data_IF_023436198865
#
_entry.id   IF_023436198865
#
_cell.length_a   1.000
_cell.length_b   1.000
_cell.length_c   1.000
_cell.angle_alpha   90.00
_cell.angle_beta   90.00
_cell.angle_gamma   90.00
#
_symmetry.space_group_name_H-M   'P 1'
#
loop_
_entity.id
_entity.type
_entity.pdbx_description
1 polymer ?
#
# COMPACT_ATOMS: atom_id res chain seq x y z
N UNK A 1 -0.66 -25.11 1.60
CA UNK A 1 -1.01 -25.24 -0.13
C UNK A 1 -2.63 -25.04 -0.29
N UNK A 2 -3.12 -26.45 -0.26
CA UNK A 2 -4.50 -27.08 -0.65
C UNK A 2 -5.62 -25.95 0.43
N UNK A 3 -5.07 -26.56 1.88
CA UNK A 3 -5.72 -26.12 2.81
C UNK A 3 -5.67 -24.87 3.39
N UNK A 4 -4.84 -23.62 2.48
CA UNK A 4 -5.16 -22.39 2.76
C UNK A 4 -5.79 -22.00 1.72
N UNK A 5 -5.76 -22.66 0.44
CA UNK A 5 -6.50 -22.47 -0.72
C UNK A 5 -8.32 -22.41 -0.59
N UNK A 6 -8.36 -23.17 -0.04
CA UNK A 6 -10.03 -23.84 0.44
C UNK A 6 -10.38 -22.80 1.94
N UNK A 7 -9.50 -22.70 2.83
CA UNK A 7 -10.04 -21.90 3.84
C UNK A 7 -10.12 -19.88 3.43
N UNK A 8 -9.38 -19.88 2.39
CA UNK A 8 -9.60 -18.39 1.82
C UNK A 8 -10.08 -18.07 0.45
N UNK A 9 -11.02 -19.40 0.01
CA UNK A 9 -11.80 -19.31 -1.03
C UNK A 9 -12.97 -18.65 -1.13
N UNK A 10 -14.04 -19.04 -0.01
CA UNK A 10 -14.76 -18.35 0.87
C UNK A 10 -15.11 -17.03 1.63
N UNK A 11 -13.62 -16.37 1.16
CA UNK A 11 -13.77 -14.89 1.91
C UNK A 11 -14.42 -13.81 0.99
N UNK A 12 -15.41 -13.38 1.49
CA UNK A 12 -16.38 -12.08 0.99
C UNK A 12 -15.42 -11.16 0.31
N UNK A 13 -15.53 -11.03 -0.67
CA UNK A 13 -15.25 -10.07 -1.78
C UNK A 13 -13.69 -10.23 -2.44
N UNK A 14 -13.45 -11.66 -2.00
CA UNK A 14 -12.19 -12.44 -2.84
C UNK A 14 -12.65 -12.78 -4.05
N UNK A 15 -12.27 -12.18 -5.36
CA UNK A 15 -12.79 -12.97 -6.55
C UNK A 15 -11.41 -13.42 -7.12
N UNK A 16 -11.88 -14.55 -7.77
CA UNK A 16 -10.47 -15.04 -9.18
C UNK A 16 -9.32 -15.80 -8.40
N UNK A 17 -9.35 -16.15 -7.34
CA UNK A 17 -7.96 -16.41 -6.30
C UNK A 17 -7.42 -18.01 -7.16
N UNK A 18 -5.96 -17.68 -7.68
CA UNK A 18 -5.07 -18.35 -8.09
C UNK A 18 -4.33 -18.49 -7.48
N UNK A 19 -2.91 -19.76 -7.77
CA UNK A 19 -2.00 -19.87 -6.87
C UNK A 19 -1.18 -20.14 -7.72
N UNK A 20 0.37 -19.74 -8.15
CA UNK A 20 1.53 -20.09 -8.56
C UNK A 20 1.85 -21.69 -8.51
N UNK A 21 1.48 -22.08 -7.61
CA UNK A 21 1.52 -23.62 -7.59
C UNK A 21 0.88 -23.91 -8.82
N UNK A 22 1.22 -24.56 -9.83
CA UNK A 22 0.59 -25.21 -10.69
C UNK A 22 1.47 -26.92 -11.05
N UNK A 23 0.44 -27.64 -10.99
CA UNK A 23 0.85 -28.88 -11.24
C UNK A 23 2.09 -28.93 -12.92
N UNK A 24 3.43 -29.06 -13.21
CA UNK A 24 3.90 -28.58 -14.13
C UNK A 24 3.56 -29.73 -15.50
N UNK A 25 4.45 -30.08 -16.28
CA UNK A 25 4.50 -30.44 -17.14
C UNK A 25 5.06 -31.96 -17.02
N UNK A 26 4.72 -33.00 -17.41
CA UNK A 26 5.32 -33.95 -17.70
C UNK A 26 6.58 -34.01 -17.56
N UNK A 27 7.40 -34.35 -17.28
CA UNK A 27 8.85 -34.09 -17.43
C UNK A 27 9.42 -36.04 -17.26
N UNK A 28 10.12 -36.24 -18.72
CA UNK A 28 10.96 -37.64 -19.06
C UNK A 28 12.30 -37.86 -18.03
N UNK A 29 12.45 -38.14 -17.09
CA UNK A 29 13.06 -38.34 -15.86
C UNK A 29 14.08 -39.80 -16.11
N UNK A 30 15.39 -39.33 -16.86
CA UNK A 30 16.36 -40.12 -16.77
C UNK A 30 16.93 -41.10 -16.06
N UNK A 31 16.85 -41.77 -15.99
CA UNK A 31 17.71 -42.59 -14.80
C UNK A 31 18.50 -43.23 -14.87
N UNK A 32 19.84 -43.12 -15.13
CA UNK A 32 21.09 -44.09 -15.34
C UNK A 32 21.23 -45.34 -14.55
N UNK A 33 21.82 -46.32 -14.88
CA UNK A 33 21.32 -47.66 -14.74
C UNK A 33 23.31 -47.68 -14.48
N UNK A 34 23.58 -47.62 -13.36
CA UNK A 34 25.10 -47.19 -13.05
C UNK A 34 25.67 -48.70 -13.20
N UNK A 35 25.24 -49.55 -13.02
CA UNK A 35 26.18 -51.19 -12.88
C UNK A 35 26.35 -51.58 -14.13
N UNK A 36 24.84 -51.31 -15.02
CA UNK A 36 25.05 -50.94 -16.91
C UNK A 36 26.29 -50.14 -17.43
N UNK A 37 25.89 -49.05 -16.94
CA UNK A 37 27.00 -48.42 -17.70
C UNK A 37 28.17 -48.33 -17.11
N UNK A 38 28.77 -48.85 -15.85
CA UNK A 38 29.93 -49.18 -15.30
C UNK A 38 30.64 -50.93 -16.33
N UNK A 39 29.72 -51.75 -16.42
CA UNK A 39 30.02 -52.55 -17.63
C UNK A 39 30.65 -52.40 -18.86
N UNK A 40 30.00 -51.02 -19.13
CA UNK A 40 30.13 -50.50 -20.39
C UNK A 40 31.65 -49.56 -20.74
N UNK A 41 32.17 -49.37 -19.60
CA UNK A 41 32.99 -48.19 -18.97
C UNK A 41 32.11 -46.55 -19.68
N UNK A 42 30.87 -46.45 -19.22
CA UNK A 42 30.71 -45.38 -19.41
C UNK A 42 30.34 -44.47 -18.19
N UNK A 43 30.47 -43.27 -18.31
CA UNK A 43 30.01 -42.00 -17.28
C UNK A 43 29.02 -41.78 -17.25
N UNK A 44 28.27 -41.18 -16.43
CA UNK A 44 26.68 -39.95 -16.75
C UNK A 44 26.88 -39.47 -17.23
N UNK A 45 27.86 -38.80 -17.92
CA UNK A 45 28.39 -37.85 -18.46
C UNK A 45 28.68 -37.91 -20.07
N UNK A 46 29.09 -39.20 -20.45
CA UNK A 46 28.76 -40.30 -21.95
C UNK A 46 26.88 -39.78 -22.14
N UNK A 47 26.57 -40.70 -21.18
CA UNK A 47 24.97 -40.34 -21.22
C UNK A 47 24.21 -39.13 -21.52
N UNK A 48 24.95 -38.25 -20.76
CA UNK A 48 23.79 -37.45 -20.92
C UNK A 48 24.36 -36.22 -21.98
N UNK A 49 25.35 -36.22 -22.90
CA UNK A 49 25.68 -35.86 -23.71
C UNK A 49 25.31 -36.16 -25.03
N UNK A 50 25.15 -38.00 -24.74
CA UNK A 50 24.97 -38.56 -26.07
C UNK A 50 23.28 -38.25 -26.48
N UNK A 51 22.67 -38.48 -24.98
CA UNK A 51 21.26 -37.99 -24.95
C UNK A 51 20.25 -35.96 -25.82
N UNK A 52 21.53 -35.21 -24.98
CA UNK A 52 21.32 -33.99 -25.45
C UNK A 52 21.66 -33.86 -27.13
N UNK A 53 22.82 -34.94 -27.29
CA UNK A 53 22.64 -34.69 -28.81
C UNK A 53 21.82 -34.74 -29.43
N UNK A 54 21.26 -36.19 -29.06
CA UNK A 54 20.41 -36.74 -29.93
C UNK A 54 18.94 -36.31 -29.95
N UNK A 55 18.39 -35.55 -28.52
CA UNK A 55 16.93 -35.38 -28.10
C UNK A 55 16.88 -33.37 -28.95
N UNK A 56 17.89 -32.63 -28.14
CA UNK A 56 18.33 -31.50 -28.18
C UNK A 56 18.93 -30.68 -29.11
N UNK A 57 19.95 -31.62 -29.63
CA UNK A 57 20.63 -31.17 -30.40
C UNK A 57 22.45 -30.45 -30.01
N UNK A 58 23.12 -30.28 -30.72
CA UNK A 58 24.26 -30.02 -30.27
C UNK A 58 24.24 -28.53 -31.66
N UNK A 59 24.87 -27.80 -30.66
CA UNK A 59 25.48 -26.49 -31.39
C UNK A 59 26.88 -26.89 -32.42
N UNK A 60 26.77 -26.93 -33.49
CA UNK A 60 28.48 -27.69 -33.88
C UNK A 60 29.12 -26.30 -34.49
N UNK A 61 28.47 -24.95 -34.83
CA UNK A 61 29.11 -23.98 -35.52
C UNK A 61 28.10 -22.63 -35.17
N UNK A 62 28.67 -21.69 -35.46
CA UNK A 62 27.83 -20.34 -35.92
C UNK A 62 28.29 -20.03 -37.19
N UNK A 63 27.36 -19.67 -38.00
CA UNK A 63 27.00 -18.75 -38.79
C UNK A 63 26.98 -17.43 -39.01
N UNK A 64 28.00 -16.53 -39.70
CA UNK A 64 27.54 -15.05 -39.32
C UNK A 64 27.48 -14.60 -41.05
N UNK A 65 26.33 -13.95 -40.93
CA UNK A 65 25.87 -12.84 -41.77
C UNK A 65 25.65 -11.30 -41.67
N UNK A 66 26.53 -10.79 -41.99
CA UNK A 66 26.57 -9.47 -42.15
C UNK A 66 26.67 -8.87 -40.12
N UNK A 67 25.51 -8.42 -39.36
CA UNK A 67 25.66 -8.04 -38.13
C UNK A 67 24.37 -9.29 -37.51
N UNK A 68 24.38 -10.71 -37.78
CA UNK A 68 23.59 -11.38 -37.54
C UNK A 68 24.00 -12.76 -37.59
N UNK A 69 24.19 -13.53 -36.16
CA UNK A 69 24.74 -15.01 -36.08
C UNK A 69 23.69 -15.58 -35.84
N UNK A 70 23.47 -16.99 -36.19
CA UNK A 70 22.76 -18.08 -36.55
C UNK A 70 23.76 -19.46 -35.85
N UNK A 71 22.99 -20.12 -35.09
CA UNK A 71 23.24 -21.24 -34.36
C UNK A 71 23.04 -22.45 -35.47
N UNK A 72 24.23 -23.08 -35.98
CA UNK A 72 23.81 -24.34 -36.84
C UNK A 72 23.66 -25.72 -35.79
N UNK A 73 22.62 -26.34 -35.54
CA UNK A 73 22.43 -26.82 -34.33
C UNK A 73 22.38 -28.45 -35.28
N UNK A 74 22.97 -29.87 -34.96
CA UNK A 74 22.47 -31.06 -35.34
C UNK A 74 21.63 -31.58 -34.62
N UNK A 75 20.86 -32.23 -35.12
CA UNK A 75 19.64 -33.17 -34.24
C UNK A 75 19.70 -34.23 -34.72
N UNK A 76 18.92 -35.46 -34.39
CA UNK A 76 18.21 -36.20 -35.21
C UNK A 76 16.78 -35.26 -35.51
N UNK A 77 16.11 -36.10 -36.33
CA UNK A 77 14.87 -35.84 -36.86
C UNK A 77 13.43 -35.80 -35.77
N UNK A 78 12.88 -35.08 -35.72
CA UNK A 78 11.72 -35.03 -34.22
C UNK A 78 10.98 -36.16 -34.69
N UNK A 79 10.81 -36.77 -36.17
CA UNK A 79 9.83 -37.97 -35.72
C UNK A 79 10.42 -39.40 -34.94
N UNK A 80 11.75 -38.94 -34.78
CA UNK A 80 12.49 -40.11 -33.97
C UNK A 80 12.41 -39.93 -32.33
N UNK A 81 12.28 -38.63 -32.17
CA UNK A 81 12.18 -37.92 -30.51
C UNK A 81 11.09 -37.40 -29.84
N UNK A 82 9.48 -37.64 -30.54
CA UNK A 82 8.62 -37.01 -30.53
C UNK A 82 7.78 -37.60 -29.38
N UNK A 83 8.28 -39.14 -28.84
CA UNK A 83 7.36 -39.92 -28.40
C UNK A 83 7.89 -40.86 -27.18
N UNK A 84 7.70 -40.94 -25.67
CA UNK A 84 8.53 -41.31 -24.84
C UNK A 84 9.34 -43.07 -25.01
N UNK A 85 8.20 -43.37 -25.92
CA UNK A 85 8.60 -44.90 -26.35
C UNK A 85 9.40 -44.95 -27.39
N UNK A 86 9.88 -44.00 -28.16
CA UNK A 86 11.23 -43.65 -29.09
C UNK A 86 12.37 -43.40 -28.59
N UNK A 87 11.89 -42.44 -27.36
CA UNK A 87 13.29 -41.97 -26.69
C UNK A 87 13.70 -43.47 -25.86
N UNK A 88 12.81 -44.20 -25.08
CA UNK A 88 13.36 -45.71 -25.03
C UNK A 88 14.21 -46.48 -25.27
N UNK A 89 13.76 -46.55 -26.98
CA UNK A 89 14.35 -47.02 -28.08
C UNK A 89 15.00 -46.55 -28.75
N UNK A 90 15.68 -45.61 -28.25
CA UNK A 90 16.84 -44.70 -29.04
C UNK A 90 17.73 -45.22 -28.88
N UNK A 91 18.67 -45.19 -29.67
CA UNK A 91 19.76 -45.44 -30.21
C UNK A 91 21.05 -44.37 -29.61
N UNK A 92 21.75 -44.78 -28.82
CA UNK A 92 22.72 -43.75 -28.04
C UNK A 92 24.12 -44.18 -28.75
N UNK A 93 25.32 -42.82 -28.90
CA UNK A 93 27.08 -43.70 -29.51
C UNK A 93 27.24 -43.74 -27.76
N UNK A 94 27.89 -44.80 -27.30
CA UNK A 94 28.86 -44.33 -26.01
C UNK A 94 30.28 -45.12 -26.85
N UNK A 95 31.63 -44.44 -26.66
CA UNK A 95 32.75 -44.59 -26.87
C UNK A 95 32.80 -45.50 -28.38
N UNK A 96 32.25 -44.93 -29.27
CA UNK A 96 31.92 -45.50 -30.53
C UNK A 96 30.80 -46.69 -31.05
N UNK A 97 30.43 -46.91 -29.89
CA UNK A 97 29.61 -48.34 -30.00
C UNK A 97 28.04 -47.91 -29.80
N UNK A 98 27.18 -48.46 -30.76
CA UNK A 98 25.49 -48.03 -30.30
C UNK A 98 25.18 -49.38 -29.18
N UNK A 99 24.59 -48.26 -28.43
CA UNK A 99 23.61 -48.93 -27.48
C UNK A 99 22.16 -48.32 -27.20
N UNK A 100 21.19 -49.47 -26.82
CA UNK A 100 19.90 -48.85 -27.25
C UNK A 100 19.85 -47.84 -25.75
N UNK A 101 19.08 -46.82 -25.04
CA UNK A 101 18.89 -46.30 -24.06
C UNK A 101 18.81 -46.81 -23.08
N UNK A 102 17.51 -47.73 -23.54
CA UNK A 102 17.00 -48.47 -22.10
C UNK A 102 17.56 -49.20 -21.27
N UNK A 103 18.61 -49.93 -22.23
CA UNK A 103 19.68 -51.06 -21.98
C UNK A 103 20.07 -50.53 -20.22
N UNK A 104 20.63 -49.00 -20.59
CA UNK A 104 21.63 -48.25 -19.77
C UNK A 104 20.62 -47.08 -19.01
N UNK A 105 19.84 -46.92 -19.15
CA UNK A 105 18.74 -45.58 -18.33
C UNK A 105 17.16 -46.36 -18.28
N UNK A 106 16.67 -46.02 -16.97
CA UNK A 106 15.05 -46.15 -16.72
C UNK A 106 14.55 -44.63 -17.26
N UNK A 107 13.18 -44.81 -17.93
CA UNK A 107 12.65 -43.14 -18.13
C UNK A 107 11.53 -43.78 -17.58
N UNK A 108 11.25 -42.77 -16.41
CA UNK A 108 9.98 -42.25 -15.51
C UNK A 108 9.80 -40.84 -15.77
N UNK A 109 8.29 -41.17 -16.34
CA UNK A 109 7.25 -39.74 -16.66
C UNK A 109 7.30 -39.50 -15.35
N UNK A 110 7.35 -38.03 -14.52
CA UNK A 110 7.39 -37.55 -13.24
C UNK A 110 6.87 -36.19 -13.39
N UNK A 111 5.68 -35.87 -12.80
CA UNK A 111 5.10 -34.33 -13.05
C UNK A 111 6.30 -33.18 -12.49
N UNK A 112 6.46 -32.58 -13.74
CA UNK A 112 7.34 -31.69 -12.97
C UNK A 112 7.24 -30.55 -12.24
N UNK A 113 7.45 -29.39 -11.86
CA UNK A 113 7.16 -27.94 -11.34
C UNK A 113 7.14 -27.10 -12.46
N UNK A 114 5.71 -26.35 -12.56
CA UNK A 114 6.29 -25.65 -14.02
C UNK A 114 6.81 -24.29 -13.77
N UNK A 115 7.17 -24.16 -12.51
CA UNK A 115 7.65 -22.72 -11.84
C UNK A 115 8.13 -23.20 -10.46
N UNK A 116 9.09 -22.53 -9.88
CA UNK A 116 9.92 -22.40 -8.37
C UNK A 116 10.19 -20.87 -7.93
N UNK A 117 9.24 -20.13 -7.52
CA UNK A 117 9.34 -18.97 -7.04
C UNK A 117 9.85 -19.11 -5.84
N UNK A 118 10.84 -18.09 -5.73
CA UNK A 118 11.98 -17.75 -4.82
C UNK A 118 11.92 -16.43 -4.36
N UNK A 119 11.25 -16.25 -2.98
CA UNK A 119 11.69 -14.67 -2.17
C UNK A 119 12.27 -14.70 -1.17
N UNK A 120 13.29 -13.53 -0.82
CA UNK A 120 14.11 -13.83 -0.21
C UNK A 120 14.45 -14.86 0.54
N UNK A 121 15.56 -15.45 -0.56
CA UNK A 121 15.81 -17.09 -0.49
C UNK A 121 14.92 -18.08 -0.19
N UNK A 122 13.75 -17.97 0.12
CA UNK A 122 13.00 -19.10 0.40
C UNK A 122 12.02 -19.48 -1.01
N UNK A 123 11.63 -20.99 -0.88
CA UNK A 123 10.52 -21.37 -1.85
C UNK A 123 9.64 -20.68 -1.36
N UNK A 124 8.49 -20.01 -2.62
CA UNK A 124 7.17 -19.35 -2.52
C UNK A 124 5.94 -19.91 -3.06
N UNK A 125 4.84 -19.76 -2.18
CA UNK A 125 3.80 -20.22 -3.11
C UNK A 125 3.29 -18.56 -3.10
N UNK A 126 2.21 -18.16 -4.21
CA UNK A 126 2.29 -17.10 -4.40
C UNK A 126 0.94 -16.96 -4.15
N UNK A 127 -0.46 -16.66 -3.82
CA UNK A 127 -1.40 -16.41 -3.74
C UNK A 127 -1.77 -15.41 -4.41
N UNK A 128 -3.10 -15.46 -5.51
CA UNK A 128 -3.58 -14.17 -6.23
C UNK A 128 -4.50 -14.05 -6.08
N UNK A 129 -5.38 -12.87 -6.08
CA UNK A 129 -6.71 -12.52 -5.66
C UNK A 129 -7.13 -11.32 -6.50
N UNK A 130 -8.48 -11.39 -6.91
CA UNK A 130 -8.94 -9.59 -7.61
C UNK A 130 -9.89 -9.60 -6.04
N UNK A 131 -10.23 -7.90 -6.17
CA UNK A 131 -11.28 -7.46 -5.24
C UNK A 131 -12.54 -6.99 -5.86
N UNK A 132 -13.82 -7.66 -5.32
CA UNK A 132 -15.18 -7.63 -5.60
C UNK A 132 -15.23 -6.31 -6.41
N UNK A 133 -16.14 -5.53 -6.78
CA UNK A 133 -16.44 -3.92 -6.70
C UNK A 133 -17.33 -3.51 -5.68
N UNK A 134 -17.60 -4.25 -4.86
CA UNK A 134 -18.55 -3.96 -3.50
C UNK A 134 -17.48 -4.14 -2.25
N UNK A 135 -16.12 -4.53 -2.77
CA UNK A 135 -15.04 -5.07 -1.36
C UNK A 135 -14.25 -3.87 -1.24
N UNK A 136 -13.56 -3.31 0.11
CA UNK A 136 -12.29 -2.72 -0.11
C UNK A 136 -11.31 -4.02 -0.06
N UNK A 137 -9.88 -3.09 -0.22
CA UNK A 137 -8.60 -3.82 -0.39
C UNK A 137 -8.30 -4.81 1.13
N UNK A 138 -8.74 -3.54 2.25
CA UNK A 138 -8.35 -3.47 3.77
C UNK A 138 -9.33 -4.67 4.07
N UNK A 139 -10.38 -4.35 3.68
CA UNK A 139 -11.64 -5.36 4.49
C UNK A 139 -11.34 -6.53 4.34
N UNK A 140 -11.10 -7.26 2.83
CA UNK A 140 -10.57 -8.29 2.35
C UNK A 140 -9.38 -8.73 3.08
N UNK A 141 -8.46 -8.11 3.43
CA UNK A 141 -6.85 -8.19 3.90
C UNK A 141 -7.22 -8.66 5.40
N UNK A 142 -8.65 -8.35 6.11
CA UNK A 142 -8.54 -8.12 7.24
C UNK A 142 -9.45 -9.47 7.23
N UNK A 143 -10.34 -10.22 6.56
CA UNK A 143 -11.03 -11.11 6.39
C UNK A 143 -10.06 -12.30 6.05
N UNK A 144 -9.43 -12.12 5.33
CA UNK A 144 -8.36 -13.27 5.33
C UNK A 144 -6.62 -13.50 6.07
N UNK A 145 -7.01 -12.48 7.26
CA UNK A 145 -5.39 -12.57 8.19
C UNK A 145 -6.60 -12.93 9.31
N UNK A 146 -7.69 -12.43 9.37
CA UNK A 146 -8.79 -13.41 10.66
C UNK A 146 -8.81 -14.81 10.33
N UNK A 147 -9.25 -15.46 9.11
CA UNK A 147 -9.47 -17.00 9.01
C UNK A 147 -7.96 -17.51 8.83
N UNK A 148 -6.32 -17.00 8.46
CA UNK A 148 -5.45 -17.29 8.81
C UNK A 148 -4.46 -17.50 10.07
N UNK A 149 -5.09 -16.17 11.14
CA UNK A 149 -4.81 -16.44 12.35
C UNK A 149 -5.00 -17.97 12.99
N UNK A 150 -5.98 -18.50 12.71
CA UNK A 150 -6.72 -19.74 12.93
C UNK A 150 -6.22 -20.90 12.97
N UNK A 151 -5.35 -20.92 11.85
CA UNK A 151 -4.58 -21.99 11.14
C UNK A 151 -3.06 -22.15 11.64
N UNK A 152 -2.83 -23.68 11.85
CA UNK A 152 -2.28 -23.40 12.39
C UNK A 152 -0.82 -23.92 11.49
N UNK A 153 0.26 -23.15 11.29
CA UNK A 153 1.46 -23.77 10.38
C UNK A 153 1.89 -24.52 10.63
N UNK A 154 2.34 -25.65 10.02
CA UNK A 154 3.96 -26.53 10.08
C UNK A 154 4.79 -25.97 10.82
N UNK A 155 5.95 -26.22 11.65
CA UNK A 155 6.94 -25.51 11.45
C UNK A 155 7.79 -25.10 10.37
N UNK A 156 8.48 -24.11 10.36
CA UNK A 156 9.25 -23.54 9.15
C UNK A 156 8.14 -22.81 8.45
N UNK A 157 7.34 -22.79 7.97
CA UNK A 157 6.29 -21.92 6.98
C UNK A 157 5.89 -20.26 7.72
N UNK A 158 5.90 -18.99 6.87
CA UNK A 158 5.72 -18.06 7.04
C UNK A 158 4.59 -17.67 6.42
N UNK A 159 3.59 -17.12 6.83
CA UNK A 159 2.66 -16.58 5.51
C UNK A 159 2.87 -14.95 5.70
N UNK A 160 3.37 -14.08 4.10
CA UNK A 160 3.66 -12.93 4.21
C UNK A 160 2.90 -11.66 3.43
N UNK A 161 2.42 -11.18 3.82
CA UNK A 161 1.85 -9.76 2.08
C UNK A 161 2.91 -9.78 1.61
N UNK A 162 1.96 -9.65 -0.17
CA UNK A 162 2.46 -9.71 -0.79
C UNK A 162 1.74 -8.40 -1.99
N UNK A 163 2.84 -7.71 -2.74
CA UNK A 163 2.47 -6.58 -4.33
C UNK A 163 1.70 -5.62 -3.51
N UNK A 164 -0.01 -4.93 -4.00
CA UNK A 164 -0.49 -4.06 -3.70
C UNK A 164 -1.01 -3.93 -1.76
N UNK A 165 -1.11 -5.07 -1.17
CA UNK A 165 -1.57 -5.62 -0.36
C UNK A 165 0.01 -5.27 0.97
N UNK A 166 0.61 -5.18 0.66
CA UNK A 166 2.12 -5.06 1.24
C UNK A 166 2.59 -3.43 0.98
N UNK A 167 2.05 -2.78 -0.15
CA UNK A 167 1.72 -1.75 -0.31
C UNK A 167 1.35 -0.54 -0.07
N UNK A 168 0.13 -1.41 0.81
CA UNK A 168 -1.44 -0.27 1.63
C UNK A 168 -0.66 -0.36 2.71
N UNK A 169 -0.09 -1.65 3.24
CA UNK A 169 -0.16 -1.51 4.91
C UNK A 169 1.02 -0.58 4.81
N UNK A 170 2.08 -0.48 3.91
CA UNK A 170 3.14 -0.05 4.24
C UNK A 170 3.05 2.03 3.82
N UNK A 171 1.75 2.13 3.24
CA UNK A 171 1.81 3.55 2.81
C UNK A 171 0.73 4.04 3.76
N UNK A 172 -0.20 3.16 4.56
CA UNK A 172 -0.99 3.48 5.47
C UNK A 172 -0.18 4.03 7.06
N UNK A 173 1.10 3.48 7.41
CA UNK A 173 1.80 3.14 8.41
C UNK A 173 3.21 4.74 8.39
N UNK A 174 2.84 4.68 6.90
CA UNK A 174 4.14 5.76 6.74
C UNK A 174 3.62 7.54 6.38
N UNK A 175 1.48 7.03 5.81
CA UNK A 175 0.87 8.31 5.91
C UNK A 175 0.33 8.74 7.61
N UNK A 176 0.31 7.59 8.43
CA UNK A 176 0.29 7.87 9.80
C UNK A 176 1.47 8.53 10.46
N UNK A 177 2.32 7.91 10.53
CA UNK A 177 3.33 8.94 10.71
C UNK A 177 3.84 10.36 10.10
N UNK A 178 3.37 10.34 9.06
CA UNK A 178 3.70 11.59 8.35
C UNK A 178 2.35 12.58 9.00
N UNK A 179 0.93 12.23 9.20
CA UNK A 179 -0.15 12.91 9.68
C UNK A 179 0.67 13.40 11.29
N UNK A 180 1.10 12.53 12.21
CA UNK A 180 1.64 12.82 13.61
C UNK A 180 2.56 13.88 13.30
N UNK A 181 3.39 14.06 12.21
CA UNK A 181 4.46 14.81 12.46
C UNK A 181 4.19 16.24 11.96
N UNK A 182 3.05 15.90 10.85
CA UNK A 182 2.46 17.25 10.49
C UNK A 182 1.67 18.11 11.48
N UNK A 183 1.16 17.33 12.40
CA UNK A 183 0.68 17.87 13.34
C UNK A 183 1.17 18.70 14.46
N UNK A 184 2.33 17.55 14.81
CA UNK A 184 3.48 18.03 15.81
C UNK A 184 4.28 19.31 15.58
N UNK A 185 4.58 19.67 14.14
CA UNK A 185 5.43 20.07 13.42
C UNK A 185 4.54 21.47 13.54
N UNK A 186 3.01 21.66 13.14
CA UNK A 186 2.27 22.53 13.28
C UNK A 186 1.76 23.04 14.64
N UNK A 187 1.90 22.30 15.40
CA UNK A 187 1.97 22.64 16.92
C UNK A 187 3.11 23.74 17.18
N UNK A 188 4.19 23.24 16.98
CA UNK A 188 5.34 23.66 17.02
C UNK A 188 5.29 25.69 16.45
N UNK A 189 4.86 25.50 15.49
CA UNK A 189 5.03 26.62 14.47
C UNK A 189 3.73 27.24 14.69
N UNK A 190 2.70 26.90 15.38
CA UNK A 190 1.39 27.70 15.86
C UNK A 190 2.02 28.28 17.39
N UNK A 191 3.00 27.75 18.35
CA UNK A 191 3.52 28.35 19.56
C UNK A 191 4.33 29.33 19.40
N UNK A 192 4.94 29.21 18.60
CA UNK A 192 5.67 29.94 18.24
C UNK A 192 5.55 31.33 17.87
N UNK A 193 4.30 31.37 16.23
CA UNK A 193 3.60 32.53 16.28
C UNK A 193 2.80 33.25 16.81
N UNK A 194 1.85 32.60 17.51
CA UNK A 194 0.60 32.51 18.89
C UNK A 194 1.37 33.15 20.32
N UNK A 195 3.18 32.87 20.50
CA UNK A 195 3.61 33.24 21.58
C UNK A 195 2.83 32.24 23.16
N UNK A 196 1.87 31.27 22.51
CA UNK A 196 1.33 30.37 23.77
C UNK A 196 1.25 28.82 23.23
N UNK A 197 1.46 28.20 24.30
CA UNK A 197 0.87 26.74 24.49
C UNK A 197 -0.05 26.09 24.33
N UNK A 198 -1.16 27.24 25.35
CA UNK A 198 -2.29 27.04 24.67
C UNK A 198 -3.83 26.83 23.58
N UNK A 199 -3.18 27.86 23.03
CA UNK A 199 -3.76 28.36 21.30
C UNK A 199 -3.74 27.32 20.25
N UNK A 200 -2.80 26.44 20.27
CA UNK A 200 -2.09 26.22 19.29
C UNK A 200 -2.81 24.69 19.35
N UNK A 201 -3.36 23.84 20.63
CA UNK A 201 -4.11 22.88 20.82
C UNK A 201 -5.66 22.92 20.44
N UNK A 202 -6.51 24.38 20.88
CA UNK A 202 -7.38 24.58 20.36
C UNK A 202 -7.84 24.31 19.21
N UNK A 203 -6.85 25.12 18.41
CA UNK A 203 -6.68 24.71 17.10
C UNK A 203 -6.88 23.97 16.57
N UNK A 204 -5.55 22.81 17.03
CA UNK A 204 -5.45 21.63 16.86
C UNK A 204 -6.79 20.63 16.55
N UNK A 205 -7.35 20.93 17.89
CA UNK A 205 -8.69 20.92 18.18
C UNK A 205 -9.80 20.44 17.03
N UNK A 206 -9.83 22.05 16.19
CA UNK A 206 -10.17 21.76 14.58
C UNK A 206 -10.11 20.98 13.90
N UNK A 207 -8.59 19.67 14.03
CA UNK A 207 -8.61 18.75 12.98
C UNK A 207 -9.23 17.72 12.99
N UNK A 208 -9.18 17.03 14.16
CA UNK A 208 -10.29 15.39 14.48
C UNK A 208 -11.96 15.98 13.73
N UNK A 209 -12.13 16.94 13.86
CA UNK A 209 -13.33 17.66 13.83
C UNK A 209 -13.56 17.55 12.13
N UNK A 210 -12.57 17.70 11.18
CA UNK A 210 -12.38 18.08 9.82
C UNK A 210 -12.67 16.70 9.22
N UNK A 211 -12.18 15.36 9.75
CA UNK A 211 -12.19 14.02 9.45
C UNK A 211 -13.62 13.50 9.90
N UNK A 212 -14.67 14.58 10.66
CA UNK A 212 -15.96 14.00 10.51
C UNK A 212 -16.51 14.44 8.95
N UNK A 213 -16.14 15.63 8.58
CA UNK A 213 -16.58 16.43 7.26
C UNK A 213 -16.52 15.34 6.27
N UNK A 214 -14.43 14.98 6.64
CA UNK A 214 -14.34 13.49 5.06
C UNK A 214 -15.07 12.48 5.25
N UNK A 215 -15.37 12.15 6.34
CA UNK A 215 -16.61 10.51 6.65
C UNK A 215 -17.04 10.68 5.99
N UNK A 216 -17.91 11.95 6.35
CA UNK A 216 -19.48 12.24 6.05
C UNK A 216 -19.56 12.66 3.97
N UNK A 217 -18.48 13.57 3.30
CA UNK A 217 -18.58 13.37 2.09
C UNK A 217 -18.21 12.30 0.97
N UNK A 218 -16.99 11.34 2.16
CA UNK A 218 -17.15 10.08 1.00
C UNK A 218 -18.19 9.10 1.39
N UNK A 219 -18.99 8.98 2.47
CA UNK A 219 -20.54 8.38 2.41
C UNK A 219 -21.14 8.98 1.34
N UNK A 220 -21.81 10.35 2.12
CA UNK A 220 -22.55 10.94 0.37
C UNK A 220 -21.96 10.04 -0.52
N UNK A 221 -20.96 10.49 -1.04
CA UNK A 221 -20.58 10.07 -2.55
C UNK A 221 -20.28 8.44 -2.68
N UNK A 222 -20.29 7.76 -1.81
CA UNK A 222 -19.75 6.37 -2.36
C UNK A 222 -18.68 5.88 -2.52
N UNK A 223 -17.56 6.80 -1.44
CA UNK A 223 -16.15 6.39 -2.25
C UNK A 223 -15.55 6.03 -1.09
N UNK A 224 -14.46 4.83 -1.12
CA UNK A 224 -13.24 4.09 -0.05
C UNK A 224 -12.50 5.51 -0.07
N UNK A 225 -12.35 4.91 1.60
CA UNK A 225 -11.13 5.57 1.95
C UNK A 225 -9.75 4.92 1.36
N UNK A 226 -9.23 5.65 0.58
CA UNK A 226 -8.01 5.10 0.06
C UNK A 226 -6.65 6.16 0.51
N UNK A 227 -5.47 5.65 -0.06
CA UNK A 227 -4.39 6.67 0.08
C UNK A 227 -3.88 7.87 -0.60
N UNK A 228 -4.74 8.51 -1.40
CA UNK A 228 -5.48 9.70 -1.95
C UNK A 228 -6.31 10.27 -0.91
N UNK A 229 -7.32 9.36 -0.39
CA UNK A 229 -7.76 10.37 0.58
C UNK A 229 -7.03 10.35 1.92
N UNK A 230 -6.23 9.77 2.41
CA UNK A 230 -5.18 9.86 3.60
C UNK A 230 -4.14 11.10 3.31
N UNK A 231 -3.77 11.39 1.64
CA UNK A 231 -2.69 12.72 1.69
C UNK A 231 -3.60 13.91 1.37
N UNK A 232 -4.93 13.83 1.04
CA UNK A 232 -5.67 15.03 1.44
C UNK A 232 -6.32 15.18 3.20
N UNK A 233 -5.99 14.50 3.89
CA UNK A 233 -6.55 14.73 5.32
C UNK A 233 -5.38 15.16 5.95
N UNK A 234 -4.03 14.53 5.33
CA UNK A 234 -2.81 15.07 5.75
C UNK A 234 -2.34 16.75 5.28
N UNK A 235 -3.02 17.12 3.94
CA UNK A 235 -2.99 18.56 3.50
C UNK A 235 -3.93 18.96 4.29
N UNK A 236 -5.36 18.91 4.18
CA UNK A 236 -6.52 19.34 5.44
C UNK A 236 -5.74 19.99 6.73
N UNK A 237 -4.88 19.83 7.24
CA UNK A 237 -4.20 19.75 8.58
C UNK A 237 -3.70 21.57 8.16
N UNK A 238 -2.93 21.73 7.64
CA UNK A 238 -2.36 23.18 7.07
C UNK A 238 -3.30 23.67 6.68
N UNK A 239 -4.73 23.51 5.68
CA UNK A 239 -5.39 24.32 5.31
C UNK A 239 -6.42 25.00 6.58
N UNK A 240 -6.86 23.88 7.53
CA UNK A 240 -7.89 24.50 8.34
C UNK A 240 -7.06 25.05 9.20
N UNK A 241 -6.03 24.96 9.76
CA UNK A 241 -4.75 25.83 10.31
C UNK A 241 -4.59 27.06 9.87
N UNK A 242 -5.15 27.20 8.80
CA UNK A 242 -4.47 28.74 8.35
C UNK A 242 -5.56 29.63 8.56
N UNK A 243 -7.03 28.70 9.08
CA UNK A 243 -8.79 29.76 8.75
C UNK A 243 -8.36 30.09 10.34
N UNK A 244 -7.77 29.23 10.90
CA UNK A 244 -8.12 29.59 12.74
C UNK A 244 -6.88 30.98 13.10
N UNK A 245 -5.62 30.63 12.49
CA UNK A 245 -4.80 31.07 12.88
C UNK A 245 -5.04 32.96 12.49
N UNK A 246 -6.06 32.88 11.06
CA UNK A 246 -6.24 34.22 11.31
C UNK A 246 -7.32 34.67 11.98
N UNK A 247 -8.00 34.28 12.74
CA UNK A 247 -9.33 34.64 12.99
C UNK A 247 -8.24 34.92 14.49
N UNK A 248 -7.74 33.98 15.44
CA UNK A 248 -7.00 34.02 16.56
C UNK A 248 -5.77 35.05 16.23
N UNK A 249 -5.05 35.37 15.82
CA UNK A 249 -4.24 36.11 16.17
C UNK A 249 -4.74 37.82 15.89
N UNK A 250 -5.74 37.49 14.89
CA UNK A 250 -6.66 39.09 15.01
C UNK A 250 -7.27 39.37 16.53
N UNK A 251 -7.96 37.90 17.43
CA UNK A 251 -8.64 38.12 18.70
C UNK A 251 -7.29 38.68 19.42
N UNK A 252 -6.71 38.07 19.50
CA UNK A 252 -5.05 38.33 20.33
C UNK A 252 -4.21 39.67 20.22
N UNK A 253 -4.67 40.21 18.72
CA UNK A 253 -4.02 42.06 18.54
C UNK A 253 -4.92 42.55 18.90
N UNK A 254 -6.57 42.85 19.31
CA UNK A 254 -7.62 43.26 19.68
C UNK A 254 -6.98 43.44 21.49
N UNK A 255 -7.07 42.24 21.59
CA UNK A 255 -6.35 41.74 23.10
C UNK A 255 -5.72 42.89 23.75
N UNK A 256 -4.40 42.47 22.83
CA UNK A 256 -3.02 43.50 22.86
C UNK A 256 -3.69 45.11 23.31
N UNK A 257 -4.47 45.20 22.15
CA UNK A 257 -4.91 46.82 22.20
C UNK A 257 -6.00 47.14 23.60
N UNK A 258 -6.19 45.96 24.40
CA UNK A 258 -6.81 46.56 25.31
C UNK A 258 -8.50 45.87 25.20
N UNK A 259 -9.09 45.36 24.51
CA UNK A 259 -10.35 45.45 23.78
C UNK A 259 -11.19 44.07 25.13
N UNK A 260 -12.04 44.07 25.63
CA UNK A 260 -12.57 42.84 26.22
C UNK A 260 -12.74 41.78 25.33
N UNK A 261 -12.76 40.25 26.01
CA UNK A 261 -12.99 38.96 25.43
C UNK A 261 -13.57 39.05 24.10
N UNK A 262 -14.73 38.99 24.73
CA UNK A 262 -16.41 38.93 24.04
C UNK A 262 -15.99 40.32 23.30
N UNK A 263 -15.69 41.61 23.11
CA UNK A 263 -15.54 42.70 21.97
C UNK A 263 -14.21 41.92 21.09
N UNK A 264 -13.01 42.02 21.16
CA UNK A 264 -12.57 41.18 20.60
C UNK A 264 -12.57 40.16 19.71
N UNK A 265 -13.30 39.38 19.98
CA UNK A 265 -13.96 37.98 19.27
C UNK A 265 -15.02 38.42 18.57
N UNK A 266 -15.87 39.78 18.42
CA UNK A 266 -16.46 40.07 17.46
C UNK A 266 -16.38 40.90 16.64
N UNK A 267 -15.82 41.43 17.12
CA UNK A 267 -14.44 42.23 15.76
C UNK A 267 -13.91 41.45 14.70
N UNK A 268 -13.29 40.48 15.75
CA UNK A 268 -12.33 39.52 14.70
C UNK A 268 -13.30 38.45 13.76
N UNK A 269 -14.52 38.50 14.08
CA UNK A 269 -15.45 37.55 13.39
C UNK A 269 -15.90 37.95 12.46
N UNK A 270 -16.37 39.96 12.66
CA UNK A 270 -16.85 40.70 11.51
C UNK A 270 -15.64 41.15 10.56
N UNK A 271 -14.20 41.04 10.79
CA UNK A 271 -13.35 41.13 10.29
C UNK A 271 -12.41 40.18 9.11
N UNK A 272 -12.88 39.01 10.16
CA UNK A 272 -12.34 38.13 9.03
C UNK A 272 -13.48 36.69 8.37
N UNK A 273 -14.47 36.89 8.83
CA UNK A 273 -15.78 35.72 8.28
C UNK A 273 -15.34 35.90 6.71
N UNK A 274 -15.76 37.33 5.96
CA UNK A 274 -15.13 37.68 4.65
C UNK A 274 -14.43 36.81 3.85
N UNK A 275 -13.07 36.92 4.66
CA UNK A 275 -11.94 36.74 3.97
C UNK A 275 -11.72 34.89 4.03
N UNK A 276 -12.21 34.56 5.70
CA UNK A 276 -12.22 33.13 5.59
C UNK A 276 -12.78 32.26 4.83
N UNK A 277 -14.28 32.83 4.66
CA UNK A 277 -15.24 32.44 3.63
C UNK A 277 -14.72 32.15 2.32
N UNK A 278 -14.41 33.52 1.63
CA UNK A 278 -13.72 33.80 0.49
C UNK A 278 -12.75 32.85 -0.18
N UNK A 279 -11.58 32.54 0.95
CA UNK A 279 -10.71 31.48 0.60
C UNK A 279 -11.04 30.21 0.60
N UNK A 280 -12.23 29.58 1.53
CA UNK A 280 -12.70 28.36 1.63
C UNK A 280 -13.37 28.21 0.27
N UNK A 281 -14.39 29.09 -0.33
CA UNK A 281 -15.06 28.97 -1.77
C UNK A 281 -14.07 28.77 -2.31
N UNK A 282 -12.85 29.57 -2.89
CA UNK A 282 -12.20 29.52 -3.95
C UNK A 282 -11.81 27.96 -4.40
N UNK A 283 -10.99 27.64 -2.72
CA UNK A 283 -10.72 26.13 -3.00
C UNK A 283 -11.92 25.14 -3.32
N UNK A 284 -12.84 25.32 -2.75
CA UNK A 284 -14.12 24.35 -3.16
C UNK A 284 -14.74 24.14 -4.32
N UNK A 285 -14.56 25.50 -4.89
CA UNK A 285 -14.79 25.70 -6.51
C UNK A 285 -13.57 25.76 -7.82
N UNK A 286 -12.28 25.62 -6.83
CA UNK A 286 -11.01 25.05 -7.73
C UNK A 286 -11.16 23.51 -7.49
N UNK A 287 -11.39 22.87 -6.37
CA UNK A 287 -11.62 21.34 -6.43
C UNK A 287 -12.47 20.53 -7.07
N UNK A 288 -13.64 21.36 -6.79
CA UNK A 288 -15.21 21.32 -7.66
C UNK A 288 -15.02 20.21 -8.98
N UNK A 289 -13.84 20.32 -9.88
CA UNK A 289 -13.92 19.70 -11.29
C UNK A 289 -13.05 18.11 -10.95
N UNK A 290 -11.95 18.08 -9.90
CA UNK A 290 -11.93 17.33 -9.45
C UNK A 290 -12.35 16.40 -8.74
N UNK A 291 -13.78 16.74 -8.17
CA UNK A 291 -14.43 16.24 -7.00
C UNK A 291 -15.33 15.53 -8.10
N UNK A 292 -15.92 16.08 -9.00
CA UNK A 292 -16.54 15.79 -10.28
C UNK A 292 -16.25 14.40 -10.82
N UNK A 293 -14.88 14.33 -11.36
CA UNK A 293 -14.06 13.57 -11.79
C UNK A 293 -14.03 13.94 -13.57
N UNK A 294 -13.80 15.36 -13.72
CA UNK A 294 -14.28 15.24 -14.89
C UNK A 294 -12.85 15.37 -15.56
N UNK A 295 -12.37 14.75 -17.30
CA UNK A 295 -11.44 13.93 -17.41
C UNK A 295 -11.46 12.44 -17.32
N UNK A 296 -10.38 11.71 -18.49
CA UNK A 296 -10.93 10.37 -18.62
C UNK A 296 -9.12 9.57 -17.68
N UNK A 297 -8.38 10.88 -17.73
CA UNK A 297 -6.82 10.21 -17.29
C UNK A 297 -6.62 10.64 -15.71
N UNK A 298 -6.63 9.79 -14.66
CA UNK A 298 -6.60 9.67 -13.14
C UNK A 298 -7.81 10.24 -12.44
N UNK A 299 -9.39 9.59 -13.39
CA UNK A 299 -10.48 10.29 -12.52
C UNK A 299 -10.32 9.18 -11.21
N UNK A 300 -10.35 7.83 -10.69
CA UNK A 300 -9.92 7.16 -9.43
C UNK A 300 -9.08 7.49 -8.35
N UNK A 301 -8.00 8.19 -8.87
CA UNK A 301 -7.72 9.23 -7.73
C UNK A 301 -8.08 10.55 -7.28
N UNK A 302 -8.36 11.46 -8.54
CA UNK A 302 -8.91 12.81 -8.22
C UNK A 302 -9.93 13.05 -8.09
N UNK A 303 -10.58 12.06 -8.08
CA UNK A 303 -12.51 11.68 -7.83
C UNK A 303 -11.97 11.93 -5.70
N UNK A 304 -11.80 10.78 -5.36
CA UNK A 304 -11.73 11.02 -3.59
C UNK A 304 -11.03 11.89 -3.18
N UNK A 305 -9.71 12.28 -4.15
CA UNK A 305 -8.97 14.05 -3.66
C UNK A 305 -9.34 15.47 -3.34
N UNK A 306 -10.57 15.15 -4.11
CA UNK A 306 -11.21 16.90 -4.29
C UNK A 306 -12.68 16.45 -3.21
N UNK A 307 -12.69 15.33 -3.06
CA UNK A 307 -14.38 15.48 -2.02
C UNK A 307 -13.64 15.19 -1.04
N UNK A 308 -12.76 14.57 -0.39
CA UNK A 308 -12.16 14.58 0.96
C UNK A 308 -11.70 16.10 1.56
N UNK A 309 -11.54 16.72 0.06
CA UNK A 309 -10.68 18.34 0.82
C UNK A 309 -11.84 18.98 1.04
N UNK A 310 -13.16 19.37 -0.10
CA UNK A 310 -14.23 19.71 -0.33
C UNK A 310 -14.83 19.49 0.95
N UNK A 311 -15.28 17.99 1.34
CA UNK A 311 -15.97 17.68 3.01
C UNK A 311 -15.49 18.44 3.79
N UNK A 312 -14.23 17.80 4.26
CA UNK A 312 -12.98 18.09 4.99
C UNK A 312 -13.05 19.92 5.49
N UNK A 313 -12.77 21.11 4.45
CA UNK A 313 -12.94 22.34 4.72
C UNK A 313 -14.32 22.51 4.79
N UNK A 314 -14.88 22.50 3.95
CA UNK A 314 -16.72 22.69 4.41
C UNK A 314 -16.98 22.55 5.96
N UNK A 315 -16.50 21.57 6.73
CA UNK A 315 -17.13 21.00 8.01
C UNK A 315 -15.98 21.92 8.93
N UNK A 316 -14.97 21.48 8.20
CA UNK A 316 -13.77 22.91 8.98
C UNK A 316 -14.07 24.17 9.36
N UNK A 317 -14.36 24.79 8.51
CA UNK A 317 -14.27 26.19 8.12
C UNK A 317 -15.54 26.51 9.36
N UNK A 318 -16.84 26.28 9.53
CA UNK A 318 -17.84 25.94 9.66
C UNK A 318 -17.72 25.60 11.35
N UNK A 319 -17.05 24.79 11.82
CA UNK A 319 -16.21 24.35 13.16
C UNK A 319 -15.37 25.35 13.56
N UNK A 320 -13.97 25.75 12.69
CA UNK A 320 -13.76 26.47 13.03
C UNK A 320 -14.01 27.99 13.91
N UNK A 321 -15.06 28.73 12.73
CA UNK A 321 -16.04 29.68 12.79
C UNK A 321 -16.74 29.63 14.37
N UNK A 322 -17.49 28.44 14.55
CA UNK A 322 -18.24 28.54 15.89
C UNK A 322 -17.38 27.75 17.50
N UNK A 323 -16.33 26.94 16.96
CA UNK A 323 -15.64 26.15 18.25
C UNK A 323 -14.58 27.02 18.90
N UNK A 324 -13.72 28.13 17.91
CA UNK A 324 -12.44 28.55 18.29
C UNK A 324 -12.77 29.33 19.51
N UNK A 325 -14.21 30.66 18.72
CA UNK A 325 -14.60 31.30 19.99
C UNK A 325 -14.92 30.91 20.98
N UNK A 326 -15.59 30.15 21.16
CA UNK A 326 -16.62 29.50 22.57
C UNK A 326 -14.98 28.87 23.74
N UNK A 327 -13.91 28.07 22.84
CA UNK A 327 -12.81 27.72 23.57
C UNK A 327 -12.15 28.91 24.07
N UNK A 328 -11.95 29.87 23.10
CA UNK A 328 -10.96 31.23 23.41
C UNK A 328 -11.84 31.81 24.86
N UNK A 329 -12.91 31.95 24.38
CA UNK A 329 -14.05 33.02 25.77
C UNK A 329 -13.71 32.11 26.95
N UNK A 330 -13.95 30.77 26.75
CA UNK A 330 -13.91 29.91 28.02
C UNK A 330 -12.35 29.98 28.94
N UNK A 331 -11.15 30.04 28.12
CA UNK A 331 -9.96 29.81 28.64
C UNK A 331 -9.51 31.14 29.18
N UNK A 332 -10.33 32.40 28.51
CA UNK A 332 -9.77 33.82 29.21
C UNK A 332 -10.59 34.06 30.15
N UNK A 333 -11.81 33.74 30.07
CA UNK A 333 -12.99 34.25 31.82
C UNK A 333 -12.67 33.34 32.52
N UNK A 334 -11.70 32.06 32.65
CA UNK A 334 -11.01 31.39 33.48
C UNK A 334 -9.60 32.02 34.22
N UNK A 335 -8.76 32.58 33.18
CA UNK A 335 -8.16 33.38 33.14
C UNK A 335 -8.01 34.54 34.21
N UNK A 336 -8.87 35.12 33.91
CA UNK A 336 -9.53 36.58 34.10
C UNK A 336 -10.07 36.93 36.07
N UNK A 337 -11.01 35.43 36.05
CA UNK A 337 -11.57 34.49 37.26
C UNK A 337 -10.18 33.95 38.17
N UNK A 338 -9.36 33.69 37.60
CA UNK A 338 -8.03 33.48 38.29
C UNK A 338 -7.15 34.42 38.64
N UNK A 339 -7.14 35.58 37.85
CA UNK A 339 -6.53 36.66 38.07
C UNK A 339 -7.24 37.23 39.38
N UNK A 340 -8.22 37.57 39.30
CA UNK A 340 -9.34 38.35 40.15
C UNK A 340 -9.42 37.71 41.35
N UNK A 341 -9.03 36.30 41.44
CA UNK A 341 -9.17 35.90 43.08
C UNK A 341 -7.90 35.64 43.58
N UNK A 342 -6.68 35.96 43.04
CA UNK A 342 -5.05 36.78 43.51
C UNK A 342 -5.05 37.92 43.92
N UNK A 343 -6.41 39.16 43.20
CA UNK A 343 -6.40 40.47 43.77
C UNK A 343 -7.29 40.41 44.87
N UNK A 344 -8.04 39.20 45.28
CA UNK A 344 -8.79 39.29 46.62
C UNK A 344 -8.10 38.60 47.64
N UNK A 345 -6.56 38.62 47.38
CA UNK A 345 -5.52 38.03 48.47
C UNK A 345 -4.59 38.57 48.86
N UNK A 346 -4.45 39.61 48.24
CA UNK A 346 -3.38 41.22 49.21
C UNK A 346 -4.21 41.51 49.83
N UNK A 347 -3.97 41.23 51.69
CA UNK A 347 -3.89 42.13 52.45
C UNK A 347 -3.66 44.05 51.85
N UNK A 348 -4.42 45.04 52.21
CA UNK A 348 -3.83 45.90 51.86
C UNK A 348 -2.59 46.45 53.01
N UNK A 349 -1.43 46.23 52.81
CA UNK A 349 -0.72 46.68 54.10
C UNK A 349 -0.86 47.93 54.05
N UNK A 350 -1.65 48.62 54.76
CA UNK A 350 -1.92 50.07 55.20
C UNK A 350 -0.88 51.11 55.35
N UNK A 351 -0.55 52.04 55.03
CA UNK A 351 0.31 53.18 55.39
C UNK A 351 -0.64 53.70 56.76
N UNK A 352 0.91 53.47 57.81
CA UNK A 352 -0.07 54.42 58.89
C UNK A 352 1.66 54.97 59.02
#
# INVERSE_FOLDING_TARGET
>A
KNQITELIKDTPGLMNLDTSSRGGRPELTIIPKRDQMSAVNATVYDLAISLRAAVEGMVSTEYHEGDNQYDIKISLADEAVDAPDKIRNLTILINGQPYLLSQLADIEVKPGASNIIHRDRAKTIVFTGEIAEDATMGDVMNAVQEKIQGFNFPSGYKIVWGGGAKMLNETVVAMLEAFLLAVLLTYMMLAAILESFLQPLFILGTVPLALIGVILSLLITHQTFNIVSMMSVVMLVGVVVNNAILLLDYANMRRKQGAAPHDALMEAGEAKLKPIVMSTLSIVIGMLPMAIGIGAAGRELRKPMGIVTIGGLLVATFMTLVIIPAFYYLVIQKENNRKNGKKNQVPQIENQ
#
